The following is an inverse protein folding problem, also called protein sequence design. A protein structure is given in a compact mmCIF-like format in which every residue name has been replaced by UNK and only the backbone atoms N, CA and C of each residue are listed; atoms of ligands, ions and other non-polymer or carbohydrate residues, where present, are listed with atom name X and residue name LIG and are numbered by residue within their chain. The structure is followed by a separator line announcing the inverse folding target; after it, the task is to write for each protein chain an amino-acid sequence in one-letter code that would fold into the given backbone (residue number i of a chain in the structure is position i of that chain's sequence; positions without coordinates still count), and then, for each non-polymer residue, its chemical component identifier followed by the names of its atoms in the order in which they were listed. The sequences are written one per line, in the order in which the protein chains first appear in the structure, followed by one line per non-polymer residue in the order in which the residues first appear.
data_IF_128123466178
#
_entry.id   IF_128123466178
#
_cell.length_a   1.000
_cell.length_b   1.000
_cell.length_c   1.000
_cell.angle_alpha   90.00
_cell.angle_beta   90.00
_cell.angle_gamma   90.00
#
_symmetry.space_group_name_H-M   'P 1'
#
loop_
_entity.id
_entity.type
_entity.pdbx_description
1 polymer ?
#
# COMPACT_ATOMS: atom_id res chain seq x y z
N UNK A 1 -19.39 -3.54 -32.16
CA UNK A 1 -18.95 -4.29 -31.24
C UNK A 1 -17.64 -3.40 -30.78
N UNK A 2 -17.53 -3.06 -29.49
CA UNK A 2 -16.48 -3.04 -29.05
C UNK A 2 -15.41 -3.80 -28.47
N UNK A 3 -14.55 -4.65 -28.73
CA UNK A 3 -14.22 -5.67 -27.39
C UNK A 3 -12.74 -4.99 -26.87
N UNK A 4 -13.61 -4.58 -25.35
CA UNK A 4 -12.50 -4.23 -24.31
C UNK A 4 -11.78 -5.71 -24.22
N UNK A 5 -10.62 -5.71 -24.41
CA UNK A 5 -9.33 -6.61 -23.57
C UNK A 5 -9.22 -5.60 -22.26
N UNK A 6 -10.20 -6.31 -21.34
CA UNK A 6 -9.45 -6.17 -19.70
C UNK A 6 -8.35 -6.82 -19.62
N UNK A 7 -7.30 -6.12 -19.15
CA UNK A 7 -5.91 -6.76 -18.57
C UNK A 7 -6.40 -7.94 -17.66
N UNK A 8 -6.12 -9.09 -17.83
CA UNK A 8 -5.83 -9.82 -16.90
C UNK A 8 -5.42 -9.42 -15.73
N UNK A 9 -5.47 -9.97 -14.15
CA UNK A 9 -5.31 -9.57 -13.18
C UNK A 9 -4.07 -9.84 -12.54
N UNK A 10 -3.46 -10.54 -13.68
CA UNK A 10 -1.92 -11.31 -13.41
C UNK A 10 -1.19 -9.97 -14.06
N UNK A 11 -1.73 -9.39 -15.59
CA UNK A 11 -1.00 -8.57 -16.10
C UNK A 11 -0.95 -7.08 -15.94
N UNK A 12 -1.61 -6.47 -14.49
CA UNK A 12 -1.46 -5.67 -13.80
C UNK A 12 -0.58 -5.80 -12.71
N UNK A 13 -0.22 -6.63 -11.95
CA UNK A 13 0.97 -7.13 -10.80
C UNK A 13 2.28 -6.92 -11.88
N UNK A 14 2.50 -7.46 -12.98
CA UNK A 14 3.50 -6.98 -13.92
C UNK A 14 3.78 -6.37 -14.26
N UNK A 15 2.93 -5.33 -14.51
CA UNK A 15 2.75 -3.75 -15.35
C UNK A 15 3.28 -2.87 -14.34
N UNK A 16 2.82 -2.92 -12.57
CA UNK A 16 3.35 -2.16 -12.09
C UNK A 16 4.87 -2.83 -11.53
N UNK A 17 4.81 -3.84 -11.29
CA UNK A 17 6.12 -4.38 -11.12
C UNK A 17 7.07 -3.87 -11.79
N UNK A 18 7.41 -3.69 -14.26
CA UNK A 18 8.02 -3.42 -14.32
C UNK A 18 8.11 -1.72 -14.40
N UNK A 19 6.84 -1.14 -13.85
CA UNK A 19 7.20 0.35 -13.61
C UNK A 19 8.08 1.27 -12.18
N UNK A 20 7.88 -0.06 -11.51
CA UNK A 20 8.27 0.39 -9.88
C UNK A 20 10.25 -0.28 -10.16
N UNK A 21 10.26 -1.72 -10.98
CA UNK A 21 10.80 -2.49 -10.67
C UNK A 21 11.45 -3.40 -9.85
N UNK A 22 11.79 -4.40 -10.58
CA UNK A 22 11.58 -5.88 -10.02
C UNK A 22 12.92 -5.66 -8.81
N UNK A 23 14.23 -5.20 -9.24
CA UNK A 23 15.25 -4.88 -8.28
C UNK A 23 14.74 -4.16 -6.96
N UNK A 24 13.56 -4.11 -6.42
CA UNK A 24 12.87 -3.48 -5.38
C UNK A 24 11.90 -4.53 -4.68
N UNK A 25 11.65 -5.47 -5.62
CA UNK A 25 10.89 -6.35 -4.41
C UNK A 25 11.50 -7.10 -3.16
N UNK A 26 10.82 -6.81 -2.15
CA UNK A 26 11.25 -7.62 -0.91
C UNK A 26 10.40 -8.52 -0.26
N UNK A 27 10.80 -9.52 0.58
CA UNK A 27 9.83 -10.41 1.35
C UNK A 27 9.01 -10.12 2.02
N UNK A 28 9.72 -8.78 2.79
CA UNK A 28 9.11 -8.78 4.27
C UNK A 28 9.28 -6.76 4.51
N UNK A 29 7.68 -6.57 5.04
CA UNK A 29 7.94 -4.82 5.54
C UNK A 29 8.41 -4.83 6.48
N UNK A 30 9.27 -4.64 7.21
CA UNK A 30 9.84 -4.31 8.15
C UNK A 30 11.24 -3.23 8.28
N UNK A 31 11.10 -2.26 9.11
CA UNK A 31 11.86 -1.41 9.92
C UNK A 31 12.42 -1.17 11.30
N UNK A 32 13.72 -1.58 11.61
CA UNK A 32 13.94 -1.92 12.73
C UNK A 32 13.03 -3.08 13.40
N UNK A 33 12.77 -2.20 14.72
CA UNK A 33 11.95 -3.61 15.73
C UNK A 33 10.55 -3.41 15.21
N UNK A 34 9.97 -2.97 13.95
CA UNK A 34 8.38 -2.62 14.10
C UNK A 34 8.11 -3.69 12.59
N UNK A 35 6.99 -4.30 12.59
CA UNK A 35 6.97 -5.39 11.28
C UNK A 35 5.73 -5.09 10.74
N UNK A 36 5.04 -5.30 9.53
CA UNK A 36 4.10 -5.56 9.31
C UNK A 36 3.77 -7.11 8.88
N UNK A 37 2.94 -7.60 9.68
CA UNK A 37 2.54 -9.22 9.36
C UNK A 37 1.42 -9.19 8.14
N UNK A 38 1.62 -9.95 7.32
CA UNK A 38 0.40 -9.13 5.93
C UNK A 38 -0.82 -10.34 6.78
N UNK A 39 -0.64 -11.45 7.62
CA UNK A 39 -1.83 -12.15 8.00
C UNK A 39 -2.47 -13.33 6.63
N UNK A 40 -3.70 -13.58 7.05
CA UNK A 40 -4.50 -14.38 5.97
C UNK A 40 -4.60 -13.54 5.18
N UNK A 41 -4.02 -13.19 4.50
CA UNK A 41 -3.97 -12.48 2.86
C UNK A 41 -3.86 -13.22 1.78
N UNK A 42 -5.21 -14.33 1.05
CA UNK A 42 -4.95 -14.91 0.52
C UNK A 42 -4.41 -14.89 -1.11
N UNK A 43 -4.59 -12.74 -1.25
CA UNK A 43 -4.33 -12.62 -2.79
C UNK A 43 -2.81 -12.61 -3.16
N UNK A 44 -2.59 -12.90 -4.44
CA UNK A 44 -1.74 -12.69 -5.17
C UNK A 44 -0.85 -11.31 -4.53
N UNK A 45 0.45 -11.09 -4.51
CA UNK A 45 1.08 -9.94 -3.83
C UNK A 45 2.37 -9.94 -4.82
N UNK A 46 2.86 -8.19 -4.20
CA UNK A 46 3.89 -7.89 -4.61
C UNK A 46 4.21 -6.78 -3.70
N UNK A 47 5.43 -6.90 -2.76
CA UNK A 47 5.88 -6.03 -2.04
C UNK A 47 6.89 -5.18 -2.24
N UNK A 48 7.43 -4.05 -2.02
CA UNK A 48 8.48 -2.75 -2.64
C UNK A 48 9.27 -2.56 -1.81
N UNK A 49 10.31 -2.03 -1.35
CA UNK A 49 11.18 -1.51 -0.99
C UNK A 49 10.79 0.31 -1.38
N UNK A 50 10.12 1.14 -0.53
CA UNK A 50 9.87 2.65 -0.97
C UNK A 50 11.03 3.31 -1.15
N UNK A 51 12.13 2.83 -0.12
CA UNK A 51 13.58 3.59 -0.05
C UNK A 51 13.92 3.61 -1.37
N UNK A 52 14.09 2.40 -1.66
CA UNK A 52 15.50 1.89 -2.69
C UNK A 52 14.43 2.72 -4.07
N UNK A 53 13.12 2.09 -4.44
CA UNK A 53 12.80 2.59 -5.61
C UNK A 53 12.65 4.15 -5.49
N UNK A 54 12.23 4.79 -4.83
CA UNK A 54 12.23 6.09 -4.93
C UNK A 54 13.76 7.03 -4.72
N UNK A 55 14.90 6.30 -4.24
CA UNK A 55 15.66 6.93 -4.50
C UNK A 55 16.36 6.53 -5.44
N UNK A 56 16.39 5.37 -6.32
CA UNK A 56 16.89 5.14 -7.92
C UNK A 56 16.34 6.01 -8.91
N UNK A 57 15.03 6.61 -8.60
CA UNK A 57 13.93 7.51 -9.13
C UNK A 57 14.53 9.17 -9.02
N UNK A 58 15.79 9.46 -8.14
CA UNK A 58 16.06 10.97 -8.12
C UNK A 58 14.95 11.23 -6.68
N UNK A 59 14.08 10.91 -6.32
CA UNK A 59 13.22 11.12 -5.33
C UNK A 59 14.01 11.38 -3.91
N UNK A 60 13.82 12.62 -2.93
CA UNK A 60 14.62 13.02 -2.05
C UNK A 60 13.43 13.12 -0.72
N UNK A 61 12.17 13.45 -1.48
CA UNK A 61 11.19 13.99 -0.25
C UNK A 61 11.01 12.55 0.76
N UNK A 62 10.73 12.79 1.81
CA UNK A 62 10.10 11.72 2.82
C UNK A 62 9.07 10.84 1.99
N UNK A 63 8.85 9.20 2.16
CA UNK A 63 8.78 8.01 2.19
C UNK A 63 8.04 7.40 2.67
N UNK A 64 7.05 6.45 2.45
CA UNK A 64 6.75 4.93 3.33
C UNK A 64 7.83 4.03 3.22
N UNK A 65 7.48 3.13 4.01
CA UNK A 65 8.67 1.90 4.10
C UNK A 65 8.27 1.19 2.84
N UNK A 66 7.32 0.55 2.77
CA UNK A 66 6.77 -0.54 1.75
C UNK A 66 5.64 0.15 0.91
N UNK A 67 5.50 -0.53 -0.36
CA UNK A 67 4.43 -0.59 -1.38
C UNK A 67 3.66 -2.02 -1.69
N UNK A 68 2.71 -2.41 -1.34
CA UNK A 68 2.38 -3.39 -1.16
C UNK A 68 1.05 -3.48 -2.20
N UNK A 69 0.83 -4.38 -3.19
CA UNK A 69 0.16 -4.27 -4.76
C UNK A 69 -0.57 -5.71 -4.16
N UNK A 70 -1.79 -5.95 -4.26
CA UNK A 70 -2.84 -6.84 -4.02
C UNK A 70 -3.48 -7.42 -5.34
N UNK A 71 -3.74 -8.12 -5.93
CA UNK A 71 -4.67 -8.97 -6.84
C UNK A 71 -5.23 -10.23 -7.00
N UNK A 72 -6.36 -10.16 -8.10
CA UNK A 72 -6.83 -11.55 -7.54
C UNK A 72 -8.42 -11.55 -7.00
N UNK A 73 -8.99 -10.87 -6.68
CA UNK A 73 -10.36 -11.00 -6.37
C UNK A 73 -11.24 -10.16 -7.29
N UNK A 74 -12.64 -10.89 -7.33
CA UNK A 74 -13.79 -10.59 -8.68
C UNK A 74 -13.77 -9.07 -8.45
N UNK A 75 -14.18 -8.21 -7.10
CA UNK A 75 -14.09 -7.01 -6.99
C UNK A 75 -13.67 -5.48 -7.49
N UNK A 76 -12.29 -6.20 -7.48
CA UNK A 76 -11.29 -4.99 -7.83
C UNK A 76 -9.87 -6.09 -8.14
N UNK A 77 -9.62 -4.87 -9.41
CA UNK A 77 -8.73 -5.71 -10.48
C UNK A 77 -7.29 -5.78 -9.50
N UNK A 78 -6.75 -4.29 -8.60
CA UNK A 78 -5.92 -3.63 -7.78
C UNK A 78 -5.92 -3.22 -6.79
N UNK A 79 -5.63 -3.44 -5.35
CA UNK A 79 -5.21 -3.08 -4.42
C UNK A 79 -4.13 -2.08 -4.08
N UNK A 80 -3.56 -1.11 -3.64
CA UNK A 80 -2.24 -0.51 -3.79
C UNK A 80 -2.67 -0.38 -1.65
N UNK A 81 -1.55 -0.97 -1.12
CA UNK A 81 -1.69 -0.37 0.17
C UNK A 81 0.36 0.02 0.48
N UNK A 82 0.12 1.21 0.72
CA UNK A 82 1.19 2.14 1.22
C UNK A 82 1.74 1.77 2.35
N UNK A 83 2.67 1.63 2.98
CA UNK A 83 2.70 1.30 4.38
C UNK A 83 3.72 2.15 4.58
N UNK A 84 4.01 2.46 6.67
CA UNK A 84 4.73 3.35 6.88
C UNK A 84 4.76 2.45 8.46
N UNK A 85 6.35 2.68 8.28
CA UNK A 85 6.63 1.64 10.01
C UNK A 85 6.50 2.81 11.08
N UNK A 86 6.17 2.73 12.20
CA UNK A 86 7.30 3.13 13.61
C UNK A 86 7.11 2.88 14.69
N UNK A 87 8.28 2.28 14.69
CA UNK A 87 8.88 1.85 16.20
C UNK A 87 8.12 2.75 17.36
N UNK A 88 8.22 3.80 17.61
CA UNK A 88 8.46 4.99 18.10
C UNK A 88 7.37 6.27 17.87
N UNK A 89 7.28 6.74 18.47
CA UNK A 89 6.18 8.20 18.64
C UNK A 89 6.26 8.73 16.91
N UNK A 90 4.60 8.77 16.74
CA UNK A 90 4.69 8.84 15.29
C UNK A 90 3.70 10.11 14.89
N UNK A 91 4.64 11.37 14.71
CA UNK A 91 3.63 12.66 14.06
C UNK A 91 2.80 12.46 12.92
N UNK A 92 1.44 12.67 13.05
CA UNK A 92 0.37 12.56 12.06
C UNK A 92 0.75 13.45 10.77
N UNK A 93 1.21 14.67 10.73
CA UNK A 93 1.94 15.27 9.73
C UNK A 93 3.05 14.62 8.87
N UNK A 94 3.84 14.42 9.50
CA UNK A 94 5.26 13.21 9.32
C UNK A 94 4.87 12.21 8.44
N UNK A 95 3.74 11.65 9.17
CA UNK A 95 3.33 9.88 8.08
C UNK A 95 2.38 10.23 7.25
N UNK A 96 1.54 11.23 7.05
CA UNK A 96 0.99 11.90 6.10
C UNK A 96 2.10 12.29 4.64
N UNK A 97 2.75 12.82 4.95
CA UNK A 97 3.78 13.05 3.86
C UNK A 97 4.46 11.89 3.59
N UNK A 98 5.00 11.68 4.11
CA UNK A 98 5.77 10.09 3.55
C UNK A 98 4.77 9.15 2.83
N UNK A 99 3.27 9.33 3.24
CA UNK A 99 2.78 8.46 2.19
C UNK A 99 2.03 9.67 1.17
N UNK A 100 1.49 10.16 1.43
CA UNK A 100 1.30 11.06 0.37
C UNK A 100 2.60 11.33 -0.58
N UNK A 101 3.70 11.72 -0.59
CA UNK A 101 4.89 11.76 -1.60
C UNK A 101 5.22 10.41 -2.17
N UNK A 102 4.48 9.24 -1.22
CA UNK A 102 4.84 7.37 -2.35
C UNK A 102 4.03 8.03 -3.05
N UNK A 103 2.59 7.96 -2.52
CA UNK A 103 1.19 7.82 -3.59
C UNK A 103 1.75 8.39 -4.88
N UNK A 104 2.22 10.00 -4.85
CA UNK A 104 2.57 10.63 -5.89
C UNK A 104 3.65 9.74 -6.75
N UNK A 105 4.60 9.21 -6.33
CA UNK A 105 5.81 8.31 -7.05
C UNK A 105 4.93 7.20 -7.59
N UNK A 106 3.86 6.70 -6.84
CA UNK A 106 3.39 5.19 -7.79
C UNK A 106 2.32 5.78 -8.77
N UNK A 107 1.44 6.83 -8.43
CA UNK A 107 1.22 7.47 -9.37
C UNK A 107 1.77 8.06 -10.74
N UNK A 108 2.85 8.88 -10.90
CA UNK A 108 3.42 9.09 -11.81
C UNK A 108 4.37 8.06 -12.37
N UNK A 109 4.37 6.80 -11.77
CA UNK A 109 5.36 5.87 -12.08
C UNK A 109 4.56 5.15 -13.33
N UNK A 110 3.47 4.39 -12.76
CA UNK A 110 2.23 3.83 -12.88
C UNK A 110 1.36 4.47 -14.33
N UNK A 111 1.18 5.69 -14.60
CA UNK A 111 0.18 6.04 -15.46
C UNK A 111 0.88 6.12 -16.19
N UNK A 112 1.88 6.23 -16.41
CA UNK A 112 2.70 6.14 -18.13
C UNK A 112 2.95 4.84 -18.63
N UNK A 113 2.31 3.58 -17.80
CA UNK A 113 2.34 2.74 -18.30
C UNK A 113 0.64 2.07 -18.57
N UNK A 114 0.47 1.74 -17.69
CA UNK A 114 -1.24 1.44 -17.15
C UNK A 114 -2.42 2.37 -17.77
N UNK A 115 -2.52 2.60 -18.29
CA UNK A 115 -3.74 3.78 -19.33
C UNK A 115 -4.81 3.49 -19.17
N UNK A 116 -5.21 2.35 -18.85
CA UNK A 116 -7.07 1.94 -18.89
C UNK A 116 -7.31 1.92 -17.73
N UNK A 117 -6.73 0.69 -16.73
CA UNK A 117 -7.17 0.18 -15.46
C UNK A 117 -7.01 0.72 -14.18
N UNK A 118 -5.46 1.67 -14.19
CA UNK A 118 -4.97 2.47 -13.37
C UNK A 118 -5.81 3.32 -12.38
N UNK A 119 -7.04 3.69 -12.74
CA UNK A 119 -7.67 5.06 -12.41
C UNK A 119 -8.72 3.79 -11.54
N UNK A 120 -8.97 2.98 -11.57
CA UNK A 120 -9.88 1.89 -10.63
C UNK A 120 -9.26 1.47 -9.61
N UNK A 121 -8.05 1.58 -9.54
CA UNK A 121 -6.99 1.15 -8.49
C UNK A 121 -7.94 1.69 -6.89
N UNK A 122 -8.20 0.82 -6.19
CA UNK A 122 -8.23 0.91 -4.70
C UNK A 122 -7.26 1.19 -4.05
N UNK A 123 -6.67 2.41 -2.94
CA UNK A 123 -5.83 2.30 -1.83
C UNK A 123 -6.26 2.00 -0.75
N UNK A 124 -5.56 1.85 0.32
CA UNK A 124 -5.65 1.57 1.74
C UNK A 124 -4.50 2.00 2.30
N UNK A 125 -3.89 3.40 3.04
CA UNK A 125 -2.96 3.82 2.92
C UNK A 125 -3.08 3.28 4.63
N UNK A 126 -1.71 2.67 5.45
CA UNK A 126 -1.32 1.90 6.66
C UNK A 126 -0.11 2.76 7.16
N UNK A 127 -0.90 3.01 8.68
CA UNK A 127 0.70 3.08 9.48
C UNK A 127 0.51 2.21 10.27
N UNK A 128 2.04 1.00 10.38
CA UNK A 128 2.10 -0.37 11.41
C UNK A 128 2.92 0.48 12.79
N UNK A 129 2.39 0.60 13.60
CA UNK A 129 3.34 1.02 14.84
C UNK A 129 3.60 -0.04 16.34
N UNK A 130 4.42 0.30 16.57
CA UNK A 130 4.61 -0.61 17.52
C UNK A 130 4.44 -0.90 19.18
N UNK A 131 5.10 1.00 19.89
CA UNK A 131 4.20 1.50 20.70
C UNK A 131 3.26 2.06 21.28
N UNK A 132 2.70 2.56 22.08
CA UNK A 132 0.96 2.70 22.59
C UNK A 132 1.03 4.63 21.77
N UNK A 133 0.18 4.18 20.79
CA UNK A 133 -0.12 5.32 20.22
C UNK A 133 -0.93 5.80 21.21
N UNK A 134 -1.33 7.23 21.61
CA UNK A 134 -2.45 7.46 22.69
C UNK A 134 -3.85 7.96 21.18
N UNK A 135 -4.99 7.37 22.57
CA UNK A 135 -6.07 8.14 22.19
C UNK A 135 -6.46 9.30 21.19
N UNK A 136 -5.35 10.09 21.62
CA UNK A 136 -5.71 11.62 21.21
C UNK A 136 -4.75 11.49 19.86
N UNK A 137 -3.72 10.97 19.45
CA UNK A 137 -3.31 10.67 18.44
C UNK A 137 -3.74 9.48 16.78
N UNK A 138 -4.55 8.51 17.63
CA UNK A 138 -5.53 7.84 16.88
C UNK A 138 -6.54 8.60 16.21
N UNK A 139 -7.43 9.43 17.18
CA UNK A 139 -8.54 10.61 16.37
C UNK A 139 -7.53 11.53 15.45
N UNK A 140 -6.41 12.35 15.89
CA UNK A 140 -5.96 13.01 14.73
C UNK A 140 -5.97 12.28 13.41
N UNK A 141 -5.18 10.88 13.60
CA UNK A 141 -5.07 10.38 12.15
C UNK A 141 -6.41 10.08 11.62
N UNK A 142 -7.47 9.72 11.54
CA UNK A 142 -8.73 9.52 11.53
C UNK A 142 -9.36 11.02 10.85
N UNK A 143 -8.63 11.75 11.22
CA UNK A 143 -8.90 13.85 10.79
C UNK A 143 -8.32 14.23 9.43
N UNK A 144 -7.34 13.39 9.03
CA UNK A 144 -6.39 13.09 8.09
C UNK A 144 -6.58 12.36 6.93
N UNK A 145 -6.26 12.82 5.91
CA UNK A 145 -6.52 11.66 4.66
C UNK A 145 -5.50 12.21 3.59
N UNK A 146 -5.30 11.14 3.10
CA UNK A 146 -4.10 11.57 1.84
C UNK A 146 -4.65 11.01 0.33
N UNK A 147 -4.13 11.57 -0.85
CA UNK A 147 -5.27 11.76 -1.80
C UNK A 147 -3.91 10.56 -2.73
N UNK A 148 -5.03 9.87 -3.76
CA UNK A 148 -4.17 9.47 -4.83
C UNK A 148 -5.87 8.91 -5.88
N UNK A 149 -5.17 9.59 -6.84
CA UNK A 149 -5.96 9.63 -8.22
C UNK A 149 -6.85 10.16 -8.17
N UNK A 150 -7.25 11.67 -7.30
CA UNK A 150 -8.68 11.94 -6.73
C UNK A 150 -9.18 11.36 -6.23
N UNK A 151 -8.78 10.44 -5.30
CA UNK A 151 -9.85 9.48 -3.97
C UNK A 151 -9.15 10.30 -3.43
N UNK A 152 -9.82 10.15 -1.92
CA UNK A 152 -9.87 10.53 -0.59
C UNK A 152 -9.69 9.30 0.44
N UNK A 153 -8.42 8.76 1.09
CA UNK A 153 -8.32 7.79 2.22
C UNK A 153 -8.02 8.38 3.66
N UNK A 154 -8.16 7.75 4.39
CA UNK A 154 -7.72 8.07 6.18
C UNK A 154 -6.62 6.84 6.18
N UNK A 155 -5.78 7.82 7.07
CA UNK A 155 -4.31 6.24 7.19
C UNK A 155 -5.46 5.60 8.53
N UNK A 156 -5.02 4.05 7.66
CA UNK A 156 -5.18 3.06 8.66
C UNK A 156 -4.30 2.45 9.75
N UNK A 157 -4.75 2.27 10.92
CA UNK A 157 -3.79 1.91 12.44
C UNK A 157 -4.04 0.19 12.22
N UNK A 158 -2.33 -0.06 12.21
CA UNK A 158 -2.40 -1.57 12.67
C UNK A 158 -1.32 -1.47 13.72
N UNK A 159 -1.49 -2.64 14.35
CA UNK A 159 -0.19 -2.59 15.28
C UNK A 159 0.63 -3.70 14.84
N UNK A 160 1.99 -3.65 15.12
CA UNK A 160 3.04 -4.53 14.88
C UNK A 160 2.94 -5.70 15.75
N UNK A 161 2.88 -6.71 15.34
CA UNK A 161 2.72 -8.31 16.00
C UNK A 161 1.20 -8.15 15.88
N UNK A 162 0.20 -7.54 15.89
CA UNK A 162 -1.32 -8.43 15.46
C UNK A 162 -1.14 -9.43 14.85
N UNK A 163 -1.89 -10.78 14.78
CA UNK A 163 -1.36 -12.09 14.38
C UNK A 163 -2.52 -11.42 13.02
N UNK A 164 -3.47 -10.76 12.90
CA UNK A 164 -4.70 -11.08 11.74
C UNK A 164 -3.56 -9.66 11.08
N UNK A 165 -2.56 -9.00 11.29
CA UNK A 165 -1.70 -7.58 10.70
C UNK A 165 -2.40 -6.80 9.98
N UNK A 166 -2.21 -6.79 8.40
CA UNK A 166 -2.57 -5.90 7.69
C UNK A 166 -4.38 -6.29 7.14
N UNK A 167 -5.05 -7.44 7.16
CA UNK A 167 -5.45 -8.15 6.63
C UNK A 167 -6.78 -7.53 7.44
N UNK A 168 -6.62 -7.11 8.72
CA UNK A 168 -7.54 -6.66 9.58
C UNK A 168 -8.06 -5.57 9.22
N UNK A 169 -7.65 -4.77 7.93
CA UNK A 169 -8.01 -3.46 7.26
C UNK A 169 -7.95 -3.64 6.08
N UNK A 170 -8.14 -4.67 4.98
CA UNK A 170 -8.05 -4.86 3.93
C UNK A 170 -9.34 -4.85 4.00
N UNK A 171 -10.53 -5.34 2.86
CA UNK A 171 -11.89 -5.10 2.07
C UNK A 171 -11.61 -6.89 2.37
N UNK A 172 -12.85 -7.46 2.80
CA UNK A 172 -13.60 -8.59 3.12
C UNK A 172 -12.44 -9.94 2.28
N UNK A 173 -12.87 -9.17 0.75
CA UNK A 173 -12.90 -9.83 -0.52
C UNK A 173 -11.11 -10.35 -0.73
N UNK A 174 -10.27 -9.62 0.21
CA UNK A 174 -8.40 -9.58 0.35
C UNK A 174 -8.46 -10.96 1.35
N UNK A 175 -9.29 -10.97 2.26
CA UNK A 175 -9.02 -11.94 3.49
C UNK A 175 -10.03 -13.40 3.42
N UNK A 176 -10.54 -14.08 2.43
CA UNK A 176 -10.96 -15.50 2.13
C UNK A 176 -10.26 -15.85 1.47
N UNK A 177 -10.15 -17.05 2.11
CA UNK A 177 -9.68 -18.42 1.66
C UNK A 177 -11.15 -18.65 1.49
N UNK A 178 -11.75 -19.27 0.25
CA UNK A 178 -12.73 -20.16 -0.08
C UNK A 178 -12.46 -21.22 0.42
N UNK A 179 -12.78 -22.03 1.43
CA UNK A 179 -12.46 -23.25 2.08
C UNK A 179 -13.86 -23.57 1.74
N UNK A 180 -13.94 -23.93 0.44
CA UNK A 180 -14.48 -25.62 -0.04
C UNK A 180 -14.31 -26.77 0.95
#
# INVERSE_FOLDING_TARGET
MKMGWGMKSSDLLATVTEAIGTDHLCDRCKHRNCEAALGDVTAHRKLFDADAAMRKAGITSKKCDCFLFLTGIPSQDLLFVPIELKSGKATVGGVVEQIQSSLDFVAARCSRVARNDWHKTKFVPMLVYRSSSSTRQFVQFRQHSVKFLGRESIVHLVKSGDARGLASKLPDDFRREDMS
#
